data_IF_489543349701
#
_entry.id   IF_489543349701
#
_cell.length_a   1.000
_cell.length_b   1.000
_cell.length_c   1.000
_cell.angle_alpha   90.00
_cell.angle_beta   90.00
_cell.angle_gamma   90.00
#
_symmetry.space_group_name_H-M   'P 1'
#
loop_
_entity.id
_entity.type
_entity.pdbx_description
1 polymer ?
#
# COMPACT_ATOMS: atom_id res chain seq x y z
N UNK A 1 -15.68 13.86 -7.14
CA UNK A 1 -14.32 14.12 -6.79
C UNK A 1 -14.09 12.65 -6.22
N UNK A 2 -12.94 12.10 -6.72
CA UNK A 2 -12.25 10.99 -5.98
C UNK A 2 -11.10 11.48 -5.39
N UNK A 3 -10.58 10.39 -4.21
CA UNK A 3 -9.17 10.72 -3.21
C UNK A 3 -8.49 9.65 -3.25
N UNK A 4 -7.53 9.50 -3.68
CA UNK A 4 -6.42 8.68 -3.23
C UNK A 4 -5.79 8.87 -1.75
N UNK A 5 -5.29 7.80 -1.09
CA UNK A 5 -4.38 7.73 0.01
C UNK A 5 -3.24 7.03 -0.47
N UNK A 6 -2.02 7.46 0.15
CA UNK A 6 -0.72 6.52 -0.20
C UNK A 6 -0.20 6.18 1.32
N UNK A 7 -0.20 4.58 1.50
CA UNK A 7 -0.11 4.42 2.52
C UNK A 7 1.77 4.09 2.71
N UNK A 8 2.56 4.50 3.32
CA UNK A 8 3.71 4.59 3.67
C UNK A 8 4.40 3.52 5.15
N UNK A 9 5.11 2.49 5.09
CA UNK A 9 5.53 2.20 6.29
C UNK A 9 6.47 0.60 5.97
N UNK A 10 7.12 0.04 6.64
CA UNK A 10 7.67 -1.10 6.82
C UNK A 10 6.36 -2.13 6.88
N UNK A 11 7.13 -3.37 6.30
CA UNK A 11 6.47 -4.44 6.42
C UNK A 11 6.26 -4.81 8.00
N UNK A 12 4.86 -5.14 8.42
CA UNK A 12 4.38 -5.43 9.66
C UNK A 12 4.16 -4.09 10.46
N UNK A 13 4.01 -2.85 10.12
CA UNK A 13 4.00 -1.47 10.61
C UNK A 13 2.31 -1.68 11.43
N UNK A 14 1.54 -2.04 10.42
CA UNK A 14 0.07 -2.14 10.75
C UNK A 14 -0.20 -1.43 9.76
N UNK A 15 0.43 -0.74 8.47
CA UNK A 15 0.01 -0.40 7.42
C UNK A 15 -1.79 -1.05 6.47
N UNK A 16 -1.59 -2.10 6.52
CA UNK A 16 -2.68 -2.78 6.16
C UNK A 16 -4.38 -2.55 7.51
N UNK A 17 -3.75 -2.31 8.41
CA UNK A 17 -5.32 -2.24 9.70
C UNK A 17 -5.81 -0.88 9.76
N UNK A 18 -4.29 0.09 9.47
CA UNK A 18 -4.79 0.99 9.37
C UNK A 18 -5.57 1.71 7.86
N UNK A 19 -5.38 0.99 6.64
CA UNK A 19 -5.67 1.20 5.47
C UNK A 19 -7.54 0.81 5.96
N UNK A 20 -7.67 -0.03 6.37
CA UNK A 20 -8.73 -0.52 6.54
C UNK A 20 -9.39 0.64 7.65
N UNK A 21 -8.99 0.99 8.89
CA UNK A 21 -9.47 1.80 9.48
C UNK A 21 -10.22 3.41 8.27
N UNK A 22 -9.30 4.10 7.63
CA UNK A 22 -9.54 5.16 6.69
C UNK A 22 -10.17 4.65 6.02
N UNK A 23 -10.56 3.35 5.01
CA UNK A 23 -11.87 3.05 4.32
C UNK A 23 -13.12 3.37 4.90
N UNK A 24 -13.03 2.78 6.36
CA UNK A 24 -14.26 3.12 7.33
C UNK A 24 -14.82 4.01 7.50
N UNK A 25 -13.79 4.86 8.03
CA UNK A 25 -14.44 6.51 8.30
C UNK A 25 -14.64 6.82 7.30
N UNK A 26 -13.98 6.69 5.68
CA UNK A 26 -14.31 7.44 4.50
C UNK A 26 -15.80 6.80 4.07
N UNK A 27 -16.21 5.49 4.24
CA UNK A 27 -17.86 4.59 3.98
C UNK A 27 -18.37 5.42 5.21
N UNK A 28 -18.17 5.61 6.48
CA UNK A 28 -18.82 6.53 7.34
C UNK A 28 -19.42 7.53 7.15
N UNK A 29 -18.77 7.99 6.17
CA UNK A 29 -19.12 9.54 5.81
C UNK A 29 -19.92 9.55 3.92
N UNK A 30 -19.44 8.45 3.79
CA UNK A 30 -19.96 8.17 2.07
C UNK A 30 -19.83 6.89 1.95
N UNK A 31 -21.68 6.70 2.78
CA UNK A 31 -22.37 5.19 2.54
C UNK A 31 -21.87 4.10 1.24
N UNK A 32 -22.50 4.75 0.33
CA UNK A 32 -22.48 4.10 -1.20
C UNK A 32 -21.10 4.33 -2.11
N UNK A 33 -20.19 5.16 -1.49
CA UNK A 33 -19.20 5.17 -2.24
C UNK A 33 -18.31 3.74 -2.47
N UNK A 34 -17.97 3.85 -3.76
CA UNK A 34 -16.40 2.71 -4.05
C UNK A 34 -15.47 3.06 -3.52
N UNK A 35 -14.77 1.90 -3.36
CA UNK A 35 -13.43 1.76 -2.54
C UNK A 35 -12.77 0.70 -2.86
N UNK A 36 -10.57 1.09 -3.20
CA UNK A 36 -10.37 0.42 -3.76
C UNK A 36 -9.32 0.26 -2.79
N UNK A 37 -8.67 -1.16 -2.50
CA UNK A 37 -7.10 -1.16 -2.09
C UNK A 37 -6.57 -1.72 -3.06
N UNK A 38 -5.06 -1.09 -3.67
CA UNK A 38 -4.23 -1.63 -4.39
C UNK A 38 -2.47 -2.21 -3.97
N UNK A 39 -2.51 -3.06 -3.69
CA UNK A 39 -1.32 -3.61 -3.52
C UNK A 39 -0.49 -4.56 -4.19
N UNK A 40 0.60 -4.40 -4.60
CA UNK A 40 1.75 -4.75 -4.78
C UNK A 40 1.99 -6.63 -4.61
N UNK A 41 1.35 -6.34 -3.50
CA UNK A 41 1.44 -7.86 -2.75
C UNK A 41 0.03 -8.66 -3.30
N UNK A 42 -0.77 -8.01 -3.36
CA UNK A 42 -2.01 -8.96 -4.44
C UNK A 42 -1.59 -9.81 -5.28
N UNK A 43 -0.75 -8.89 -6.25
CA UNK A 43 -0.09 -9.99 -7.33
C UNK A 43 0.10 -11.36 -7.12
N UNK A 44 0.78 -11.63 -5.75
CA UNK A 44 1.60 -13.02 -5.48
C UNK A 44 0.78 -14.05 -4.67
N UNK A 45 -0.83 -13.36 -4.47
CA UNK A 45 -2.01 -14.30 -4.62
C UNK A 45 -2.34 -15.06 -5.24
N UNK A 46 -2.57 -16.82 -4.96
CA UNK A 46 -2.67 -17.47 -5.99
C UNK A 46 -4.36 -17.56 -5.88
N UNK A 47 -5.08 -17.60 -6.88
CA UNK A 47 -6.43 -16.79 -7.50
C UNK A 47 -6.85 -18.85 -6.88
N UNK A 48 -6.48 -19.18 -6.98
CA UNK A 48 -6.77 -21.06 -6.89
C UNK A 48 -6.73 -21.66 -5.02
N UNK A 49 -5.40 -21.48 -4.63
CA UNK A 49 -5.38 -21.66 -3.44
C UNK A 49 -5.62 -20.62 -2.23
N UNK A 50 -5.60 -19.44 -2.59
CA UNK A 50 -5.23 -18.26 -1.88
C UNK A 50 -3.83 -17.88 -1.32
N UNK A 51 -3.02 -18.62 -1.67
CA UNK A 51 -1.72 -18.60 -0.64
C UNK A 51 -1.12 -17.53 -1.41
N UNK A 52 -0.44 -17.15 -0.28
CA UNK A 52 0.52 -15.98 -0.80
C UNK A 52 2.06 -16.54 -1.38
N UNK A 53 2.63 -16.23 -2.92
CA UNK A 53 3.37 -17.12 -3.49
C UNK A 53 4.17 -15.52 -3.78
N UNK A 54 5.10 -15.29 -2.98
CA UNK A 54 6.12 -14.28 -3.35
C UNK A 54 7.44 -15.32 -4.00
N UNK A 55 7.76 -13.86 -5.25
CA UNK A 55 8.71 -14.05 -6.67
C UNK A 55 9.27 -12.88 -6.40
N UNK A 56 10.70 -12.58 -6.08
CA UNK A 56 11.60 -11.62 -6.39
C UNK A 56 11.77 -11.19 -7.74
N UNK A 57 11.65 -11.80 -8.46
CA UNK A 57 11.70 -11.86 -9.55
C UNK A 57 10.72 -11.51 -10.76
N UNK A 58 9.22 -11.14 -9.66
CA UNK A 58 8.37 -11.49 -10.59
C UNK A 58 7.57 -9.48 -9.69
N UNK A 59 9.01 -8.98 -8.86
CA UNK A 59 8.30 -7.29 -8.28
C UNK A 59 8.05 -6.70 -8.81
N UNK A 60 8.71 -6.37 -9.95
CA UNK A 60 8.34 -5.22 -10.92
C UNK A 60 7.29 -5.61 -11.78
N UNK A 61 6.81 -6.59 -12.20
CA UNK A 61 5.57 -6.80 -12.54
C UNK A 61 4.17 -6.45 -11.89
N UNK A 62 4.47 -6.88 -10.19
CA UNK A 62 3.77 -6.58 -9.07
C UNK A 62 3.12 -5.61 -8.79
N UNK A 63 4.38 -4.59 -8.75
CA UNK A 63 3.78 -3.06 -9.18
C UNK A 63 3.16 -1.88 -10.22
N UNK A 64 3.70 -2.80 -11.38
CA UNK A 64 3.12 -2.45 -12.52
C UNK A 64 1.29 -3.11 -12.74
N UNK A 65 1.06 -4.26 -11.71
CA UNK A 65 0.24 -4.76 -11.74
C UNK A 65 -0.67 -3.84 -10.67
N UNK A 66 -0.24 -3.38 -9.33
CA UNK A 66 -0.80 -2.25 -8.32
C UNK A 66 -1.46 -1.17 -9.37
N UNK A 67 -0.42 -0.57 -9.81
CA UNK A 67 -0.72 0.52 -10.94
C UNK A 67 -1.51 0.74 -11.96
N UNK A 68 -1.24 -0.26 -12.70
CA UNK A 68 -2.63 -0.70 -13.19
C UNK A 68 -4.13 -0.50 -13.23
N UNK A 69 -4.11 -1.57 -11.82
CA UNK A 69 -5.79 -1.22 -10.87
C UNK A 69 -5.96 -0.04 -10.18
N UNK A 70 -4.93 0.80 -10.00
CA UNK A 70 -5.01 1.87 -9.16
C UNK A 70 -5.67 2.91 -10.46
N UNK A 71 -5.09 3.28 -11.59
CA UNK A 71 -5.35 3.93 -12.77
C UNK A 71 -6.63 3.60 -13.27
N UNK A 72 -7.26 1.64 -13.55
CA UNK A 72 -8.38 1.61 -13.76
C UNK A 72 -9.42 2.24 -12.71
N UNK A 73 -9.12 1.79 -11.53
CA UNK A 73 -10.29 2.44 -10.47
C UNK A 73 -10.45 3.98 -10.95
N UNK A 74 -9.78 4.83 -11.02
CA UNK A 74 -9.48 6.03 -11.45
C UNK A 74 -10.44 6.49 -12.87
N UNK A 75 -10.04 5.89 -13.05
CA UNK A 75 -10.79 6.11 -15.24
C UNK A 75 -12.21 6.00 -14.74
N UNK A 76 -12.48 4.65 -13.74
CA UNK A 76 -14.16 4.22 -13.67
C UNK A 76 -14.71 5.31 -12.38
N UNK A 77 -13.94 6.30 -12.08
CA UNK A 77 -14.37 6.89 -11.04
C UNK A 77 -14.76 6.76 -9.79
N UNK A 78 -14.10 5.13 -8.89
CA UNK A 78 -13.94 4.66 -8.14
C UNK A 78 -13.37 5.82 -6.76
N UNK A 79 -14.44 6.55 -5.60
CA UNK A 79 -13.96 7.95 -5.00
C UNK A 79 -13.19 7.83 -3.86
N UNK A 80 -12.72 6.22 -3.76
CA UNK A 80 -11.48 6.35 -3.17
C UNK A 80 -10.52 5.04 -3.08
N UNK A 81 -9.51 5.53 -3.70
CA UNK A 81 -8.43 4.38 -4.34
C UNK A 81 -7.03 4.73 -2.80
N UNK A 82 -6.94 3.34 -2.09
CA UNK A 82 -6.04 3.42 -1.33
C UNK A 82 -4.86 2.87 -1.89
N UNK A 83 -3.40 2.72 -1.61
CA UNK A 83 -2.39 2.33 -2.23
C UNK A 83 -1.69 1.85 -0.99
N UNK A 84 -1.21 0.42 -1.04
CA UNK A 84 -0.91 -0.22 0.15
C UNK A 84 0.23 -0.70 0.17
N UNK A 85 1.09 -0.36 -0.17
CA UNK A 85 2.79 -0.62 -0.20
C UNK A 85 3.77 -0.03 0.85
N UNK A 86 4.82 -0.65 1.00
CA UNK A 86 6.27 0.14 1.70
C UNK A 86 6.28 1.20 1.23
N UNK A 87 6.31 2.06 0.08
CA UNK A 87 6.47 3.23 -0.57
C UNK A 87 7.98 3.61 -0.12
N UNK A 88 9.18 3.07 0.34
CA UNK A 88 10.26 3.20 1.34
C UNK A 88 10.78 4.68 0.87
N UNK A 89 11.43 4.90 -0.90
CA UNK A 89 11.36 5.91 -1.42
C UNK A 89 10.49 6.70 -1.76
N UNK A 90 10.65 8.34 -1.99
CA UNK A 90 10.12 9.29 -2.29
C UNK A 90 9.33 8.73 -3.95
N UNK A 91 10.30 8.55 -5.07
CA UNK A 91 10.27 7.97 -6.09
C UNK A 91 9.04 6.76 -6.22
N UNK A 92 8.99 6.00 -5.35
CA UNK A 92 7.90 5.00 -5.46
C UNK A 92 6.56 5.34 -5.26
N UNK A 93 6.55 6.46 -4.59
CA UNK A 93 4.99 7.53 -4.37
C UNK A 93 4.28 8.22 -5.25
N UNK A 94 5.38 8.69 -5.12
CA UNK A 94 5.19 10.24 -5.88
C UNK A 94 4.60 9.58 -7.38
N UNK A 95 4.90 8.89 -8.11
CA UNK A 95 4.55 8.67 -9.24
C UNK A 95 2.78 8.12 -8.76
N UNK A 96 2.25 7.57 -8.06
CA UNK A 96 1.09 7.71 -7.62
C UNK A 96 0.01 9.06 -7.47
N UNK A 97 1.09 9.86 -6.57
CA UNK A 97 0.38 11.37 -6.31
C UNK A 97 0.30 12.05 -7.92
N UNK A 98 1.08 11.87 -8.68
CA UNK A 98 1.09 12.29 -10.11
C UNK A 98 0.40 11.76 -11.07
N UNK A 99 -0.10 10.84 -10.77
CA UNK A 99 -1.34 9.62 -10.91
C UNK A 99 -2.13 10.01 -10.77
N UNK A 100 -3.01 10.47 -9.51
CA UNK A 100 -3.88 10.90 -8.91
C UNK A 100 -4.34 12.41 -9.48
N UNK A 101 -3.22 13.46 -9.60
CA UNK A 101 -3.27 14.60 -9.92
C UNK A 101 -3.86 14.74 -11.59
N UNK A 102 -3.31 13.74 -12.15
CA UNK A 102 -3.69 13.67 -13.85
C UNK A 102 -5.24 13.32 -13.75
N UNK A 103 -5.79 12.40 -12.66
CA UNK A 103 -7.48 12.13 -13.07
C UNK A 103 -7.74 13.39 -12.37
N UNK A 104 -7.72 14.23 -11.87
CA UNK A 104 -8.37 15.10 -11.02
C UNK A 104 -8.79 14.32 -9.31
N UNK A 105 -7.97 13.79 -9.23
CA UNK A 105 -8.43 13.05 -7.63
C UNK A 105 -6.89 13.54 -6.78
N UNK A 106 -7.66 13.89 -4.98
CA UNK A 106 -7.00 14.60 -4.01
C UNK A 106 -6.02 13.68 -3.44
N UNK A 107 -4.84 13.82 -3.59
CA UNK A 107 -3.82 12.69 -2.85
C UNK A 107 -3.21 12.80 -1.40
N UNK A 108 -3.19 12.26 -0.33
CA UNK A 108 -2.47 12.29 0.68
C UNK A 108 -1.83 11.22 0.79
N UNK A 109 -0.39 11.09 1.81
CA UNK A 109 0.17 10.19 2.16
C UNK A 109 0.24 10.31 3.51
N UNK A 110 0.11 8.97 4.11
CA UNK A 110 0.30 8.72 5.27
C UNK A 110 0.83 7.59 5.18
N UNK A 111 2.14 8.14 6.45
CA UNK A 111 3.38 6.74 7.05
C UNK A 111 2.61 6.65 8.31
N UNK A 112 2.59 5.30 8.42
CA UNK A 112 2.20 4.29 9.59
C UNK A 112 3.72 3.73 10.05
N UNK A 113 3.71 3.58 11.62
CA UNK A 113 5.12 3.18 11.92
C UNK A 113 5.90 3.44 12.14
N UNK A 114 6.99 3.02 13.28
CA UNK A 114 7.77 3.81 13.31
C UNK A 114 9.05 3.03 12.98
N UNK A 115 10.74 3.77 12.95
CA UNK A 115 11.94 2.94 12.21
C UNK A 115 12.92 2.43 13.05
N UNK A 116 12.35 2.66 14.26
CA UNK A 116 13.76 2.44 15.55
C UNK A 116 13.54 0.85 15.41
N UNK A 117 14.91 0.32 16.45
CA UNK A 117 15.16 -0.93 16.04
C UNK A 117 13.93 -2.18 17.17
N UNK A 118 13.55 -1.60 18.08
CA UNK A 118 12.71 -2.04 19.27
C UNK A 118 11.28 -2.37 18.38
N UNK A 119 10.63 -1.15 17.60
CA UNK A 119 9.90 -1.12 16.58
C UNK A 119 9.95 -2.05 15.37
N UNK A 120 11.01 -2.24 15.01
CA UNK A 120 11.10 -2.87 13.49
C UNK A 120 11.38 -5.00 13.84
N UNK A 121 11.37 -4.94 15.30
CA UNK A 121 11.55 -6.58 15.95
C UNK A 121 10.16 -7.06 16.25
N UNK A 122 9.16 -6.02 16.73
CA UNK A 122 7.78 -6.04 16.96
C UNK A 122 7.72 -6.44 15.55
N UNK A 123 7.25 -5.33 14.23
CA UNK A 123 6.80 -5.61 13.06
C UNK A 123 7.34 -6.77 12.34
N UNK A 124 8.67 -7.29 12.19
CA UNK A 124 9.17 -8.50 12.08
C UNK A 124 8.25 -10.12 12.67
N UNK A 125 8.17 -9.60 13.87
CA UNK A 125 7.39 -10.79 14.80
C UNK A 125 5.95 -10.94 13.75
N UNK A 126 5.23 -9.94 14.24
CA UNK A 126 3.72 -10.00 13.31
C UNK A 126 3.06 -9.91 12.23
N UNK A 127 4.33 -9.90 11.19
CA UNK A 127 3.60 -9.54 9.52
C UNK A 127 3.07 -10.92 9.39
N UNK A 128 2.32 -10.65 7.88
CA UNK A 128 1.68 -11.45 7.28
C UNK A 128 2.12 -12.32 6.47
N UNK A 129 3.11 -11.67 5.68
CA UNK A 129 3.70 -12.63 4.78
C UNK A 129 5.61 -13.12 4.76
N UNK A 130 5.74 -13.36 6.54
CA UNK A 130 6.59 -14.14 6.89
C UNK A 130 8.37 -13.49 6.37
N UNK A 131 8.01 -11.68 6.44
CA UNK A 131 9.28 -11.04 6.34
C UNK A 131 10.14 -11.24 7.70
N UNK A 132 11.04 -11.32 7.72
CA UNK A 132 12.06 -11.63 8.30
C UNK A 132 12.97 -10.21 8.69
N UNK A 133 13.57 -10.04 9.84
CA UNK A 133 14.04 -9.31 10.45
C UNK A 133 15.17 -8.04 9.83
N UNK A 134 15.91 -9.26 9.05
CA UNK A 134 16.57 -8.53 7.87
C UNK A 134 16.11 -6.95 7.13
N UNK A 135 15.04 -7.75 6.46
CA UNK A 135 14.40 -7.49 5.36
C UNK A 135 13.54 -5.94 5.64
N UNK A 136 13.23 -6.09 7.27
CA UNK A 136 12.38 -5.19 7.46
C UNK A 136 13.49 -3.99 7.99
N UNK A 137 14.94 -4.27 8.29
CA UNK A 137 15.77 -3.46 8.99
C UNK A 137 15.86 -2.67 7.41
N UNK A 138 16.60 -3.48 6.35
CA UNK A 138 16.98 -3.17 5.22
C UNK A 138 15.59 -2.09 4.38
N UNK A 139 14.49 -2.19 4.63
CA UNK A 139 13.14 -1.43 4.51
C UNK A 139 13.39 -0.07 4.95
N UNK A 140 13.77 -0.14 6.17
CA UNK A 140 13.79 1.16 7.17
C UNK A 140 15.07 1.55 6.72
N UNK A 141 16.20 0.91 6.44
CA UNK A 141 17.28 2.04 6.09
C UNK A 141 17.39 2.62 4.88
N UNK A 142 16.49 2.26 3.90
CA UNK A 142 16.46 3.00 2.61
C UNK A 142 15.30 3.76 2.51
N UNK A 143 14.36 3.81 3.51
CA UNK A 143 12.94 4.70 4.04
C UNK A 143 13.19 6.21 3.93
N UNK A 144 12.80 6.89 3.17
CA UNK A 144 12.98 8.31 2.85
C UNK A 144 11.82 8.88 3.96
N UNK A 145 12.40 9.56 4.74
CA UNK A 145 10.90 10.61 5.47
C UNK A 145 10.40 11.86 4.67
#
# INVERSE_FOLDING_TARGET
>A
MGKMIVMRGVSGSGKSTRAKELVQEFLDTNPEAQVIVCSADQFFVNRESGEYEFDQKKLQQAHSYCRTRAETAMELGVELVVIDNTNTRKWEYEGYVKLASDFGYEAEVEMVGQLDESNLKVYANRNKHGVDLEVVRAQAKRFEV
#
